data_IF_866877692393
#
_entry.id   IF_866877692393
#
_cell.length_a   1.000
_cell.length_b   1.000
_cell.length_c   1.000
_cell.angle_alpha   90.00
_cell.angle_beta   90.00
_cell.angle_gamma   90.00
#
_symmetry.space_group_name_H-M   'P 1'
#
loop_
_entity.id
_entity.type
_entity.pdbx_description
1 polymer ?
#
# COMPACT_ATOMS: atom_id res chain seq x y z
N UNK A 1 11.24 -15.62 -19.36
CA UNK A 1 10.45 -15.20 -17.88
C UNK A 1 9.93 -13.99 -18.01
N UNK A 2 8.78 -13.15 -18.09
CA UNK A 2 8.51 -12.03 -18.66
C UNK A 2 9.02 -10.95 -17.28
N UNK A 3 9.85 -10.13 -17.43
CA UNK A 3 9.49 -8.81 -16.60
C UNK A 3 8.66 -7.67 -16.90
N UNK A 4 7.82 -7.34 -15.74
CA UNK A 4 7.36 -6.41 -15.66
C UNK A 4 7.54 -5.38 -15.16
N UNK A 5 7.48 -3.88 -15.32
CA UNK A 5 7.88 -2.56 -15.21
C UNK A 5 6.94 -2.29 -13.61
N UNK A 6 7.86 -2.75 -12.43
CA UNK A 6 7.38 -2.82 -11.08
C UNK A 6 7.90 -4.06 -10.76
N UNK A 7 8.32 -5.33 -10.99
CA UNK A 7 9.27 -6.18 -10.20
C UNK A 7 8.14 -7.52 -9.41
N UNK A 8 8.74 -8.22 -8.99
CA UNK A 8 7.87 -8.85 -8.53
C UNK A 8 6.92 -8.61 -7.24
N UNK A 9 5.76 -8.55 -7.67
CA UNK A 9 4.39 -7.95 -7.06
C UNK A 9 3.53 -9.06 -6.16
N UNK A 10 4.12 -9.05 -5.26
CA UNK A 10 2.85 -9.90 -3.77
C UNK A 10 1.67 -9.02 -4.07
N UNK A 11 0.56 -9.75 -4.43
CA UNK A 11 -0.99 -9.08 -4.05
C UNK A 11 -1.40 -9.91 -3.38
N UNK A 12 -2.15 -9.24 -2.10
CA UNK A 12 -3.05 -9.78 -1.58
C UNK A 12 -4.53 -9.11 -1.50
N UNK A 13 -5.80 -9.58 -1.37
CA UNK A 13 -7.17 -9.00 -1.13
C UNK A 13 -7.58 -9.28 0.56
N UNK A 14 -8.05 -8.51 1.19
CA UNK A 14 -8.64 -8.52 2.40
C UNK A 14 -10.24 -7.74 2.28
N UNK A 15 -10.95 -8.44 3.42
CA UNK A 15 -11.85 -8.15 3.48
C UNK A 15 -12.30 -7.11 4.27
N UNK A 16 -11.21 -6.96 5.23
CA UNK A 16 -11.17 -5.96 6.31
C UNK A 16 -9.67 -5.31 6.15
N UNK A 17 -10.27 -3.61 6.18
CA UNK A 17 -9.28 -2.53 6.28
C UNK A 17 -8.12 -3.26 7.39
N UNK A 18 -8.39 -3.01 8.46
CA UNK A 18 -7.38 -3.67 9.78
C UNK A 18 -6.47 -4.52 9.01
N UNK A 19 -7.02 -6.01 8.48
CA UNK A 19 -5.83 -6.93 8.51
C UNK A 19 -5.27 -6.54 6.97
N UNK A 20 -5.81 -5.77 6.40
CA UNK A 20 -4.74 -4.92 5.22
C UNK A 20 -3.49 -3.91 5.79
N UNK A 21 -4.08 -3.63 7.03
CA UNK A 21 -2.73 -2.28 7.24
C UNK A 21 -1.83 -3.10 8.03
N UNK A 22 -2.65 -3.98 9.12
CA UNK A 22 -1.45 -5.04 9.85
C UNK A 22 -0.31 -5.81 8.95
N UNK A 23 -1.03 -6.58 7.69
CA UNK A 23 0.02 -6.84 6.76
C UNK A 23 0.37 -6.19 6.20
N UNK A 24 0.55 -4.77 5.93
CA UNK A 24 1.11 -3.79 5.25
C UNK A 24 2.33 -3.67 6.05
N UNK A 25 2.01 -3.25 7.45
CA UNK A 25 3.02 -3.17 8.79
C UNK A 25 3.86 -4.59 8.74
N UNK A 26 3.45 -5.43 8.66
CA UNK A 26 4.26 -6.74 8.82
C UNK A 26 5.23 -6.81 7.44
N UNK A 27 5.35 -6.18 6.10
CA UNK A 27 5.31 -6.42 5.10
C UNK A 27 6.62 -5.27 5.19
N UNK A 28 6.22 -3.96 5.81
CA UNK A 28 7.39 -2.71 6.05
C UNK A 28 8.27 -3.69 6.83
N UNK A 29 8.19 -4.08 8.15
CA UNK A 29 8.87 -5.02 8.72
C UNK A 29 9.62 -6.02 7.54
N UNK A 30 9.78 -6.53 7.26
CA UNK A 30 10.45 -7.44 5.91
C UNK A 30 11.03 -7.53 5.38
N UNK A 31 10.89 -5.98 4.54
CA UNK A 31 11.07 -5.76 3.19
C UNK A 31 11.49 -4.13 3.57
N UNK A 32 11.18 -3.24 4.50
CA UNK A 32 11.89 -2.22 5.00
C UNK A 32 12.94 -1.74 4.85
N UNK A 33 14.25 -2.55 4.87
CA UNK A 33 15.65 -2.33 4.69
C UNK A 33 16.13 -2.24 3.04
N UNK A 34 14.92 -2.52 1.93
CA UNK A 34 15.58 -2.58 0.67
C UNK A 34 14.10 -1.55 0.41
N UNK A 35 15.06 -0.26 -0.52
CA UNK A 35 14.32 0.83 -1.32
C UNK A 35 13.78 1.08 -2.19
N UNK A 36 14.01 -0.68 -2.94
CA UNK A 36 13.76 -0.78 -4.69
C UNK A 36 12.11 -1.55 -4.21
N UNK A 37 11.83 -2.21 -2.72
CA UNK A 37 10.55 -2.52 -2.68
C UNK A 37 9.29 -1.44 -2.66
N UNK A 38 8.26 -1.52 -3.39
CA UNK A 38 7.22 -0.95 -3.49
C UNK A 38 5.78 -1.71 -3.02
N UNK A 39 5.60 -1.02 -1.64
CA UNK A 39 4.03 -1.73 -1.09
C UNK A 39 2.99 -0.94 -0.88
N UNK A 40 2.21 -1.25 -1.68
CA UNK A 40 0.79 -0.69 -1.65
C UNK A 40 -0.55 -1.11 -1.20
N UNK A 41 -1.04 -0.16 -0.33
CA UNK A 41 -2.44 -0.85 0.27
C UNK A 41 -3.49 -0.24 -0.42
N UNK A 42 -4.40 -0.43 -1.70
CA UNK A 42 -5.81 0.21 -1.65
C UNK A 42 -7.24 -0.59 -1.10
N UNK A 43 -7.68 0.27 -1.24
CA UNK A 43 -9.11 -0.45 -0.44
C UNK A 43 -10.22 -0.09 -2.21
N UNK A 44 -10.64 -1.36 -2.35
CA UNK A 44 -11.84 -1.10 -3.51
C UNK A 44 -13.09 -1.10 -2.88
N UNK A 45 -13.99 -0.27 -3.27
CA UNK A 45 -15.55 -0.37 -2.79
C UNK A 45 -16.33 0.13 -4.04
N UNK A 46 -17.73 -0.06 -4.40
CA UNK A 46 -18.23 0.16 -5.50
C UNK A 46 -17.74 0.74 -6.59
N UNK A 47 -16.59 0.05 -7.05
CA UNK A 47 -15.71 -0.68 -8.51
C UNK A 47 -15.03 0.74 -8.55
N UNK A 48 -14.79 1.41 -7.72
CA UNK A 48 -13.64 2.54 -7.11
C UNK A 48 -12.79 2.20 -6.15
N UNK A 49 -11.21 2.03 -7.13
CA UNK A 49 -9.93 1.58 -6.07
C UNK A 49 -9.01 3.32 -5.84
N UNK A 50 -9.46 2.72 -4.39
CA UNK A 50 -8.10 3.82 -3.97
C UNK A 50 -7.03 3.60 -2.58
N UNK A 51 -6.15 4.26 -3.03
CA UNK A 51 -4.53 4.26 -1.79
C UNK A 51 -5.21 4.40 -0.77
N UNK A 52 -5.04 3.77 0.24
CA UNK A 52 -4.99 4.26 1.49
C UNK A 52 -3.47 4.83 1.88
N UNK A 53 -2.42 3.98 1.80
CA UNK A 53 -1.30 4.06 2.09
C UNK A 53 -0.38 2.95 0.96
N UNK A 54 0.57 4.41 0.61
CA UNK A 54 1.69 3.68 0.23
C UNK A 54 3.18 3.74 0.58
N UNK A 55 4.06 3.06 0.15
CA UNK A 55 6.01 2.95 0.71
C UNK A 55 6.38 2.76 -0.49
N UNK A 56 7.36 3.80 -1.18
CA UNK A 56 8.06 3.65 -2.30
C UNK A 56 8.86 4.43 -1.93
N UNK A 57 10.30 3.92 -2.25
CA UNK A 57 11.88 4.25 -1.97
C UNK A 57 12.08 4.84 -0.49
N UNK A 58 11.59 3.70 0.02
CA UNK A 58 11.69 4.10 1.75
C UNK A 58 10.66 4.94 2.31
N UNK A 59 10.13 5.51 1.53
CA UNK A 59 9.15 6.93 2.45
C UNK A 59 7.68 6.29 2.06
N UNK A 60 7.02 6.35 3.67
CA UNK A 60 5.10 6.15 3.90
C UNK A 60 5.09 7.23 3.08
N UNK A 61 3.95 7.05 2.10
CA UNK A 61 3.03 8.14 1.60
C UNK A 61 1.46 7.80 1.73
N UNK A 62 1.12 8.06 2.74
CA UNK A 62 0.05 8.23 3.34
C UNK A 62 -1.17 8.95 2.45
N UNK A 63 -1.78 8.34 1.55
CA UNK A 63 -2.78 9.14 0.47
C UNK A 63 -4.22 9.53 1.56
N UNK A 64 -4.05 9.96 2.59
CA UNK A 64 -5.20 10.29 3.04
C UNK A 64 -5.34 11.44 2.32
N UNK A 65 -6.67 11.11 1.36
CA UNK A 65 -7.77 12.17 1.13
C UNK A 65 -7.73 12.86 2.78
N UNK A 66 -7.43 12.94 3.12
CA UNK A 66 -7.45 14.55 4.14
C UNK A 66 -8.29 15.34 3.70
N UNK A 67 -9.71 15.26 4.00
CA UNK A 67 -10.63 16.15 3.84
C UNK A 67 -10.56 16.64 5.65
N UNK A 68 -9.40 17.48 6.10
CA UNK A 68 -9.46 18.52 7.02
C UNK A 68 -10.17 19.86 6.75
N UNK A 69 -11.07 20.15 6.84
CA UNK A 69 -11.35 21.37 6.89
C UNK A 69 -11.16 21.83 8.64
N UNK A 70 -10.53 22.63 8.58
CA UNK A 70 -10.63 23.05 10.34
C UNK A 70 -11.95 23.79 9.91
N UNK A 71 -12.43 23.26 11.34
CA UNK A 71 -13.66 24.70 11.63
C UNK A 71 -13.09 25.51 12.20
#
# INVERSE_FOLDING_TARGET
MQFTAGGPAVTGQWSREQTARATFTSWIGLYGSNPDVVLRVTATSGGRTRVLTSREHGRLVATASENTRPC
#
